data_IF_814271173900
#
_entry.id   IF_814271173900
#
_cell.length_a   1.000
_cell.length_b   1.000
_cell.length_c   1.000
_cell.angle_alpha   90.00
_cell.angle_beta   90.00
_cell.angle_gamma   90.00
#
_symmetry.space_group_name_H-M   'P 1'
#
loop_
_entity.id
_entity.type
_entity.pdbx_description
1 polymer ?
#
# COMPACT_ATOMS: atom_id res chain seq x y z
N UNK A 1 5.27 -17.93 -17.95
CA UNK A 1 6.04 -16.51 -16.84
C UNK A 1 5.95 -17.11 -15.40
N UNK A 2 6.96 -16.84 -15.29
CA UNK A 2 7.25 -16.67 -13.89
C UNK A 2 6.98 -16.02 -12.69
N UNK A 3 6.60 -16.27 -11.96
CA UNK A 3 5.99 -15.74 -11.05
C UNK A 3 7.81 -15.27 -10.59
N UNK A 4 7.95 -13.28 -10.81
CA UNK A 4 9.37 -12.75 -9.96
C UNK A 4 8.62 -12.34 -8.87
N UNK A 5 9.06 -12.89 -7.96
CA UNK A 5 8.92 -11.49 -6.82
C UNK A 5 9.55 -10.27 -6.87
N UNK A 6 8.95 -9.36 -6.27
CA UNK A 6 9.34 -8.01 -6.29
C UNK A 6 10.81 -7.82 -5.80
N UNK A 7 11.29 -6.85 -5.90
CA UNK A 7 12.54 -6.54 -4.97
C UNK A 7 12.51 -6.01 -4.12
N UNK A 8 12.39 -5.59 -2.70
CA UNK A 8 12.32 -4.51 -1.19
C UNK A 8 13.04 -3.29 -2.25
N UNK A 9 12.80 -2.58 -1.99
CA UNK A 9 13.33 -1.13 -1.57
C UNK A 9 14.31 -0.89 -0.45
N UNK A 10 15.39 -0.06 -0.71
CA UNK A 10 15.87 0.21 1.19
C UNK A 10 15.87 1.20 1.47
N UNK A 11 14.87 1.78 0.64
CA UNK A 11 14.09 3.25 1.56
C UNK A 11 12.67 2.39 1.68
N UNK A 12 12.22 3.41 2.61
CA UNK A 12 11.16 3.31 3.25
C UNK A 12 10.54 4.48 3.96
N UNK A 13 8.64 4.80 4.20
CA UNK A 13 8.57 5.49 4.55
C UNK A 13 7.70 4.92 5.97
N UNK A 14 8.05 6.15 6.84
CA UNK A 14 6.78 6.02 8.31
C UNK A 14 6.41 6.72 8.12
N UNK A 15 4.91 6.72 7.64
CA UNK A 15 3.90 7.85 8.02
C UNK A 15 2.51 7.60 9.04
N UNK A 16 1.84 8.50 9.47
CA UNK A 16 0.56 8.88 10.27
C UNK A 16 -0.23 9.60 9.15
N UNK A 17 -0.08 10.37 8.20
CA UNK A 17 -0.29 11.36 7.46
C UNK A 17 -0.68 10.13 6.02
N UNK A 18 -1.51 9.82 5.75
CA UNK A 18 -1.69 9.00 4.49
C UNK A 18 -1.57 9.61 3.14
N UNK A 19 -2.18 10.73 3.45
CA UNK A 19 -1.87 11.89 1.99
C UNK A 19 -0.72 12.20 1.75
N UNK A 20 0.25 12.57 2.70
CA UNK A 20 1.95 12.57 2.69
C UNK A 20 2.40 11.88 1.84
N UNK A 21 2.07 10.33 3.06
CA UNK A 21 3.14 9.22 2.63
C UNK A 21 2.42 8.62 1.42
N UNK A 22 1.44 9.23 0.39
CA UNK A 22 0.84 8.82 -1.12
C UNK A 22 1.60 9.45 -1.93
N UNK A 23 1.78 11.00 -1.58
CA UNK A 23 2.66 12.23 -2.79
C UNK A 23 4.18 11.66 -2.30
N UNK A 24 4.96 11.09 -1.20
CA UNK A 24 6.27 11.17 -1.13
C UNK A 24 6.68 9.56 -1.92
N UNK A 25 5.32 8.90 -1.66
CA UNK A 25 5.66 7.38 -2.79
C UNK A 25 5.50 7.94 -4.14
N UNK A 26 4.80 8.59 -5.03
CA UNK A 26 4.47 8.80 -5.98
C UNK A 26 6.22 9.61 -6.82
N UNK A 27 7.15 10.23 -5.64
CA UNK A 27 7.92 10.93 -5.83
C UNK A 27 9.13 10.33 -6.15
N UNK A 28 9.31 9.12 -5.07
CA UNK A 28 10.24 7.88 -5.09
C UNK A 28 10.43 6.80 -4.89
N UNK A 29 9.40 5.83 -5.61
CA UNK A 29 8.59 4.31 -5.56
C UNK A 29 9.58 4.38 -7.24
N UNK A 30 10.21 2.87 -7.28
CA UNK A 30 10.79 2.18 -8.38
C UNK A 30 10.09 1.17 -8.66
N UNK A 31 9.98 1.42 -10.24
CA UNK A 31 8.96 0.12 -11.14
C UNK A 31 9.77 -0.93 -10.75
N UNK A 32 9.24 -2.05 -10.34
CA UNK A 32 9.74 -3.73 -10.06
C UNK A 32 10.39 -3.92 -8.90
N UNK A 33 10.55 -2.45 -8.14
CA UNK A 33 10.62 -2.69 -6.33
C UNK A 33 9.38 -2.32 -5.72
N UNK A 34 9.46 -2.78 -4.43
CA UNK A 34 8.20 -2.89 -3.52
C UNK A 34 9.21 -1.72 -2.66
N UNK A 35 8.51 -0.59 -2.26
CA UNK A 35 8.62 0.40 -1.34
C UNK A 35 7.86 -0.23 -0.45
N UNK A 36 8.16 -0.06 0.93
CA UNK A 36 7.68 0.48 1.91
C UNK A 36 7.00 1.14 3.02
N UNK A 37 5.71 1.29 3.41
CA UNK A 37 5.33 2.16 3.86
C UNK A 37 4.21 1.34 5.43
N UNK A 38 4.63 2.19 5.94
CA UNK A 38 3.95 1.74 7.39
C UNK A 38 3.44 3.02 8.46
N UNK A 39 2.53 2.31 9.48
CA UNK A 39 1.85 3.56 10.26
C UNK A 39 3.48 3.94 11.09
N UNK A 40 3.26 5.04 12.07
CA UNK A 40 4.31 5.29 13.33
C UNK A 40 3.90 4.59 14.10
N UNK A 41 4.64 4.09 15.03
CA UNK A 41 5.16 3.76 16.32
C UNK A 41 3.90 4.15 17.65
N UNK A 42 2.87 3.56 17.70
CA UNK A 42 1.91 3.66 18.64
C UNK A 42 2.18 3.45 19.99
N UNK A 43 2.89 5.24 20.40
CA UNK A 43 3.29 5.30 22.08
C UNK A 43 2.75 5.53 22.84
N UNK A 44 1.42 5.58 22.80
CA UNK A 44 0.28 5.67 23.91
C UNK A 44 -0.18 4.35 24.38
N UNK A 45 0.27 3.61 23.73
CA UNK A 45 -0.40 2.00 24.56
C UNK A 45 0.52 1.57 25.30
N UNK A 46 -0.04 0.53 26.12
CA UNK A 46 1.24 -0.16 27.34
C UNK A 46 2.74 -0.56 26.68
N UNK A 47 1.96 -1.30 25.65
CA UNK A 47 3.56 -1.94 24.62
C UNK A 47 3.94 -0.56 23.64
N UNK A 48 4.09 0.39 23.95
CA UNK A 48 4.74 1.11 23.08
C UNK A 48 5.78 1.45 22.87
N UNK A 49 6.99 0.87 23.46
CA UNK A 49 8.41 0.16 23.60
C UNK A 49 8.32 -1.06 22.13
N UNK A 50 7.66 -1.97 22.37
CA UNK A 50 7.10 -2.80 21.58
C UNK A 50 7.05 -2.66 20.48
N UNK A 51 6.24 -1.36 20.05
CA UNK A 51 5.58 -0.94 18.49
C UNK A 51 6.89 -0.71 18.08
N UNK A 52 7.67 0.41 18.38
CA UNK A 52 9.33 0.97 18.14
C UNK A 52 9.66 -0.16 17.56
N UNK A 53 10.16 -1.40 18.23
CA UNK A 53 10.91 -2.84 17.96
C UNK A 53 10.41 -3.13 16.71
N UNK A 54 8.89 -3.30 16.91
CA UNK A 54 8.23 -3.99 15.67
C UNK A 54 8.79 -3.23 14.38
N UNK A 55 8.77 -1.87 14.44
CA UNK A 55 8.90 -0.35 12.87
C UNK A 55 10.51 -1.02 12.68
N UNK A 56 11.21 -0.99 13.92
CA UNK A 56 13.00 -1.47 13.41
C UNK A 56 13.43 -2.83 13.01
N UNK A 57 12.66 -3.78 13.50
CA UNK A 57 12.84 -5.27 12.94
C UNK A 57 12.41 -4.93 11.50
N UNK A 58 11.08 -4.42 10.97
CA UNK A 58 10.52 -4.43 9.69
C UNK A 58 11.50 -3.48 8.57
N UNK A 59 12.30 -2.63 9.20
CA UNK A 59 13.15 -2.13 8.59
C UNK A 59 14.63 -2.25 8.34
N UNK A 60 15.10 -3.35 9.62
CA UNK A 60 15.81 -3.90 9.24
C UNK A 60 16.15 -5.34 8.24
N UNK A 61 14.69 -5.66 8.51
CA UNK A 61 14.20 -7.20 7.78
C UNK A 61 14.41 -6.97 5.89
N UNK A 62 14.08 -5.17 5.62
CA UNK A 62 14.19 -4.71 4.44
C UNK A 62 15.89 -4.13 4.05
N UNK A 63 16.57 -4.32 5.02
CA UNK A 63 17.73 -3.39 4.96
C UNK A 63 17.90 -2.38 4.46
N UNK A 64 16.74 -1.31 5.29
CA UNK A 64 16.72 -0.20 4.98
C UNK A 64 18.10 0.59 5.50
N UNK A 65 18.53 1.45 4.74
CA UNK A 65 19.40 2.66 4.84
C UNK A 65 18.43 3.85 3.96
N UNK A 66 17.64 4.23 3.88
CA UNK A 66 17.07 5.56 4.05
C UNK A 66 15.73 5.46 4.21
N UNK A 67 15.36 6.13 5.58
CA UNK A 67 14.14 6.35 5.97
C UNK A 67 13.10 7.39 6.20
N UNK A 68 12.45 7.58 5.55
CA UNK A 68 11.46 8.52 5.63
C UNK A 68 10.86 8.97 6.51
N UNK A 69 10.66 10.09 7.81
CA UNK A 69 9.27 10.37 8.20
C UNK A 69 8.42 11.18 8.38
N UNK A 70 7.28 10.81 8.17
CA UNK A 70 6.49 12.14 7.81
C UNK A 70 5.56 12.25 8.80
N UNK A 71 4.64 13.05 8.94
CA UNK A 71 3.12 13.17 9.00
C UNK A 71 3.24 12.51 11.01
N UNK A 72 4.11 12.31 11.72
CA UNK A 72 4.58 11.46 12.70
C UNK A 72 4.81 12.79 13.82
N UNK A 73 4.04 12.56 14.99
CA UNK A 73 4.56 13.16 16.37
C UNK A 73 6.05 13.64 16.75
N UNK A 74 6.44 14.52 17.31
CA UNK A 74 7.68 14.87 18.10
C UNK A 74 8.03 13.81 18.47
N UNK A 75 7.47 12.92 19.66
CA UNK A 75 7.65 11.62 20.28
C UNK A 75 8.31 10.70 19.62
N UNK A 76 7.43 10.16 18.37
CA UNK A 76 7.28 9.34 17.46
C UNK A 76 8.53 9.48 16.46
N UNK A 77 9.02 11.05 16.11
CA UNK A 77 10.28 10.84 15.29
C UNK A 77 11.25 11.08 16.08
N UNK A 78 11.64 11.20 17.53
CA UNK A 78 12.50 11.04 18.89
C UNK A 78 12.68 9.51 18.91
N UNK A 79 11.81 8.71 18.94
CA UNK A 79 11.54 7.40 19.23
C UNK A 79 11.99 6.92 18.25
N UNK A 80 11.91 6.89 16.71
CA UNK A 80 12.09 5.96 15.92
C UNK A 80 14.20 6.65 15.31
N UNK A 81 14.43 7.87 15.63
CA UNK A 81 15.43 8.57 15.24
C UNK A 81 16.54 7.88 15.59
N UNK A 82 16.26 8.06 17.25
CA UNK A 82 17.55 7.39 18.47
C UNK A 82 17.95 6.25 18.31
N UNK A 83 17.29 5.25 17.08
CA UNK A 83 17.79 4.03 16.96
C UNK A 83 18.65 3.16 15.69
N UNK A 84 18.51 4.69 15.30
CA UNK A 84 19.17 4.93 13.41
C UNK A 84 20.34 5.43 13.72
N UNK A 85 21.84 4.81 12.79
CA UNK A 85 22.45 5.49 12.36
C UNK A 85 22.45 7.27 12.11
N UNK A 86 23.04 8.20 12.09
CA UNK A 86 22.72 9.08 11.65
C UNK A 86 23.23 9.14 10.42
N UNK A 87 22.18 10.03 9.51
CA UNK A 87 22.37 10.11 7.49
C UNK A 87 21.11 9.48 7.19
N UNK A 88 20.87 7.99 8.31
CA UNK A 88 19.56 6.94 7.10
C UNK A 88 18.36 7.52 7.43
N UNK A 89 17.82 8.66 8.43
CA UNK A 89 16.59 8.89 8.74
C UNK A 89 16.72 10.54 8.39
N UNK A 90 15.21 10.67 8.06
CA UNK A 90 15.29 12.08 6.95
C UNK A 90 13.64 12.37 7.30
N UNK A 91 12.99 13.45 8.07
CA UNK A 91 12.28 14.19 8.50
C UNK A 91 11.54 14.80 7.06
N UNK A 92 10.61 14.68 6.56
CA UNK A 92 9.98 15.30 5.08
C UNK A 92 8.16 15.62 5.58
N UNK A 93 8.17 16.53 4.78
CA UNK A 93 6.99 17.29 4.97
C UNK A 93 6.34 17.17 3.25
N UNK A 94 5.14 18.37 3.42
CA UNK A 94 4.73 18.15 2.12
C UNK A 94 5.65 19.39 0.92
N UNK A 95 6.03 19.86 1.79
CA UNK A 95 7.18 20.69 0.82
C UNK A 95 8.66 20.55 -0.19
N UNK A 96 8.85 19.37 0.58
CA UNK A 96 10.25 18.52 0.36
C UNK A 96 9.36 17.15 -0.94
N UNK A 97 7.94 16.94 -1.19
CA UNK A 97 7.30 15.83 -2.06
C UNK A 97 8.64 16.52 -3.56
N UNK A 98 8.50 17.58 -4.10
CA UNK A 98 9.15 17.90 -5.08
C UNK A 98 10.41 17.62 -5.16
N UNK A 99 11.13 18.10 -4.36
CA UNK A 99 12.90 17.78 -4.32
C UNK A 99 13.29 16.33 -3.94
N UNK A 100 12.46 14.95 -3.90
CA UNK A 100 12.40 14.11 -4.05
C UNK A 100 12.38 13.30 -5.34
N UNK A 101 11.81 14.06 -6.38
CA UNK A 101 11.31 13.37 -7.41
C UNK A 101 12.09 13.52 -8.84
N UNK A 102 12.20 12.41 -9.16
CA UNK A 102 13.13 12.63 -10.54
C UNK A 102 12.81 13.58 -11.39
N UNK A 103 13.64 13.94 -12.18
CA UNK A 103 13.35 15.40 -13.19
C UNK A 103 12.02 14.60 -14.50
N UNK A 104 12.16 13.40 -14.70
CA UNK A 104 11.14 12.77 -15.37
C UNK A 104 9.98 12.99 -14.71
N UNK A 105 9.64 13.19 -13.27
CA UNK A 105 8.23 13.07 -12.67
C UNK A 105 7.85 14.68 -12.87
N UNK A 106 9.00 15.50 -12.05
CA UNK A 106 8.76 17.05 -12.35
C UNK A 106 7.89 17.71 -13.78
N UNK A 107 8.75 16.90 -14.44
CA UNK A 107 8.44 17.67 -15.90
C UNK A 107 6.62 17.30 -16.37
N UNK A 108 6.15 16.26 -15.87
CA UNK A 108 4.78 15.58 -15.87
C UNK A 108 4.17 16.47 -14.90
N UNK A 109 2.31 16.96 -15.82
CA UNK A 109 1.95 17.85 -14.92
C UNK A 109 1.22 17.02 -13.59
N UNK A 110 0.88 17.47 -12.30
CA UNK A 110 0.62 16.70 -11.18
C UNK A 110 -0.80 16.36 -11.57
N UNK A 111 -1.21 14.76 -11.03
CA UNK A 111 -2.77 13.93 -10.74
C UNK A 111 -3.26 14.51 -9.64
N UNK A 112 -4.43 15.82 -10.47
CA UNK A 112 -5.28 15.87 -9.39
C UNK A 112 -5.96 14.64 -9.11
N UNK A 113 -6.52 14.53 -7.45
CA UNK A 113 -7.47 13.59 -7.12
C UNK A 113 -8.42 13.96 -6.10
N UNK A 114 -9.49 12.99 -5.74
CA UNK A 114 -10.65 13.07 -4.71
C UNK A 114 -9.61 12.49 -3.58
N UNK A 115 -10.64 12.68 -2.04
CA UNK A 115 -9.53 12.23 -0.89
C UNK A 115 -9.99 11.00 -1.13
N UNK A 116 -10.70 10.25 -1.71
CA UNK A 116 -10.91 8.69 -1.60
C UNK A 116 -10.31 7.75 -2.78
N UNK A 117 -10.33 6.77 -2.39
CA UNK A 117 -9.40 5.95 -3.35
C UNK A 117 -7.97 6.22 -3.66
N UNK A 118 -7.33 6.63 -1.84
CA UNK A 118 -6.11 6.53 -2.44
C UNK A 118 -4.97 5.82 -3.08
N UNK A 119 -5.25 4.48 -3.21
CA UNK A 119 -4.87 3.51 -3.39
C UNK A 119 -4.33 3.24 -5.13
N UNK A 120 -5.78 3.67 -5.95
CA UNK A 120 -5.89 3.75 -7.46
C UNK A 120 -5.49 5.20 -7.63
N UNK A 121 -5.44 6.05 -7.08
CA UNK A 121 -4.75 7.14 -7.14
C UNK A 121 -3.15 7.34 -7.38
N UNK A 122 -2.77 6.72 -6.12
CA UNK A 122 -0.78 6.60 -5.97
C UNK A 122 -0.81 5.23 -7.31
N UNK A 123 -1.49 4.38 -7.67
CA UNK A 123 -0.91 3.59 -8.65
C UNK A 123 -1.11 4.34 -10.43
N UNK A 124 -2.12 5.14 -10.07
CA UNK A 124 -2.45 5.60 -11.83
C UNK A 124 -0.94 6.40 -11.69
N UNK A 125 -1.02 7.39 -10.34
CA UNK A 125 0.27 8.52 -11.01
C UNK A 125 2.03 7.85 -10.79
N UNK A 126 1.87 6.63 -10.11
CA UNK A 126 2.97 5.96 -10.48
C UNK A 126 3.25 5.02 -11.97
N UNK A 127 2.42 5.07 -12.80
CA UNK A 127 2.33 4.39 -14.08
C UNK A 127 2.46 5.43 -14.79
N UNK A 128 2.26 6.33 -14.25
CA UNK A 128 2.32 7.82 -15.23
C UNK A 128 3.36 8.67 -14.78
N UNK A 129 3.80 8.34 -14.34
CA UNK A 129 5.07 9.23 -13.58
C UNK A 129 5.00 10.72 -13.42
N UNK A 130 3.79 10.71 -12.71
CA UNK A 130 2.93 11.78 -11.95
C UNK A 130 3.03 12.28 -10.76
N UNK A 131 2.88 13.58 -9.92
CA UNK A 131 2.94 13.45 -8.90
C UNK A 131 2.01 13.80 -8.56
N UNK A 132 0.79 13.81 -7.44
CA UNK A 132 -0.11 13.80 -6.40
C UNK A 132 -1.06 15.35 -6.14
N UNK A 133 -1.79 15.87 -6.46
CA UNK A 133 -2.10 16.48 -5.93
C UNK A 133 -3.87 16.36 -5.51
N UNK A 134 -3.76 16.29 -3.84
CA UNK A 134 -5.42 16.21 -3.35
C UNK A 134 -6.20 17.34 -3.49
N UNK A 135 -7.34 16.78 -4.09
CA UNK A 135 -8.64 18.19 -3.44
C UNK A 135 -9.93 16.86 -3.04
N UNK A 136 -10.72 18.05 -1.89
CA UNK A 136 -11.66 17.72 -1.74
C UNK A 136 -12.64 17.22 -2.86
N UNK A 137 -12.49 17.79 -3.91
CA UNK A 137 -14.06 17.85 -4.91
C UNK A 137 -13.27 17.02 -6.05
N UNK A 138 -12.35 16.40 -5.90
CA UNK A 138 -11.25 15.58 -7.07
C UNK A 138 -12.17 14.48 -7.48
N UNK A 139 -11.55 14.19 -9.42
CA UNK A 139 -11.66 12.85 -9.54
C UNK A 139 -11.77 11.78 -8.90
N UNK A 140 -12.11 10.71 -8.55
CA UNK A 140 -11.86 9.20 -8.19
C UNK A 140 -12.35 8.25 -8.93
N UNK A 141 -11.75 7.03 -8.70
CA UNK A 141 -12.13 5.75 -9.39
C UNK A 141 -12.33 4.84 -8.61
N UNK A 142 -12.70 3.46 -8.84
CA UNK A 142 -12.23 2.63 -7.77
C UNK A 142 -11.31 1.57 -8.72
N UNK A 143 -11.20 1.49 -9.64
CA UNK A 143 -10.07 0.78 -10.19
C UNK A 143 -9.37 1.44 -11.15
N UNK A 144 -8.05 0.88 -11.48
CA UNK A 144 -7.24 1.50 -12.26
C UNK A 144 -5.96 0.18 -13.14
N UNK A 145 -5.87 0.24 -14.21
CA UNK A 145 -5.39 -1.03 -15.22
C UNK A 145 -3.79 -0.91 -14.79
N UNK A 146 -3.39 -2.39 -15.25
CA UNK A 146 -1.87 -2.76 -14.78
C UNK A 146 -1.86 -3.31 -15.90
N UNK A 147 -0.26 -3.55 -16.32
CA UNK A 147 0.14 -3.93 -17.60
C UNK A 147 0.82 -5.41 -17.42
N UNK A 148 0.44 -6.05 -16.38
CA UNK A 148 0.43 -7.95 -16.13
C UNK A 148 -0.83 -8.28 -16.07
N UNK A 149 -0.86 -9.41 -15.86
CA UNK A 149 -2.14 -10.83 -15.68
C UNK A 149 -2.20 -10.88 -13.72
N UNK A 150 -1.86 -9.78 -13.26
CA UNK A 150 -2.09 -9.93 -12.07
C UNK A 150 -3.50 -8.79 -11.81
N UNK A 151 -4.01 -8.96 -10.46
CA UNK A 151 -4.85 -8.12 -10.10
C UNK A 151 -4.94 -7.87 -8.32
N UNK A 152 -4.34 -6.63 -7.84
CA UNK A 152 -4.43 -6.45 -6.81
C UNK A 152 -5.87 -5.74 -5.83
N UNK A 153 -6.28 -6.41 -5.20
CA UNK A 153 -8.22 -6.31 -4.63
C UNK A 153 -7.61 -5.63 -3.18
N UNK A 154 -7.78 -4.50 -3.33
CA UNK A 154 -8.25 -3.60 -1.34
C UNK A 154 -9.28 -3.24 -1.15
N UNK A 155 -9.72 -4.19 0.27
CA UNK A 155 -10.73 -3.59 1.13
C UNK A 155 -10.61 -1.52 1.46
N UNK A 156 -11.64 -1.08 1.63
CA UNK A 156 -11.69 0.08 1.76
C UNK A 156 -12.00 0.03 3.34
N UNK A 157 -11.38 1.61 3.51
CA UNK A 157 -11.96 1.81 5.08
C UNK A 157 -10.22 2.02 5.98
N UNK A 158 -9.27 1.43 5.22
CA UNK A 158 -7.71 2.33 5.74
C UNK A 158 -7.10 2.80 4.73
N UNK A 159 -6.79 4.17 4.54
CA UNK A 159 -5.56 4.49 3.51
C UNK A 159 -4.45 4.13 3.32
N UNK A 160 -3.98 3.94 4.77
CA UNK A 160 -2.18 3.38 5.02
C UNK A 160 -2.57 1.72 4.07
N UNK A 161 -3.42 0.69 4.41
CA UNK A 161 -3.59 -0.18 3.28
C UNK A 161 -3.44 0.04 1.52
N UNK A 162 -4.48 0.89 1.75
CA UNK A 162 -4.44 1.09 0.61
C UNK A 162 -3.51 1.48 -0.34
N UNK A 163 -2.29 2.04 0.50
CA UNK A 163 -1.00 2.74 -0.16
C UNK A 163 -0.35 1.78 -0.48
N UNK A 164 -0.22 0.65 0.60
CA UNK A 164 0.69 -0.75 0.62
C UNK A 164 0.41 -1.62 -0.68
N UNK A 165 -1.23 -1.77 -0.61
CA UNK A 165 -1.67 -2.44 -1.61
C UNK A 165 -1.20 -1.83 -3.26
N UNK A 166 -1.48 -0.58 -3.39
CA UNK A 166 -0.71 -0.30 -4.20
C UNK A 166 0.75 0.23 -5.04
N UNK A 167 1.36 -0.29 -3.72
CA UNK A 167 2.66 -0.42 -3.79
C UNK A 167 2.67 -1.61 -4.30
N UNK A 168 2.48 -2.61 -3.89
CA UNK A 168 2.62 -3.92 -4.55
C UNK A 168 2.20 -4.48 -5.71
N UNK A 169 1.03 -3.55 -5.95
CA UNK A 169 0.74 -3.64 -7.10
C UNK A 169 1.40 -3.10 -8.19
N UNK A 170 1.88 -1.89 -8.11
CA UNK A 170 3.11 -1.35 -8.77
C UNK A 170 4.18 -2.23 -8.63
N UNK A 171 4.85 -2.92 -8.03
CA UNK A 171 6.08 -3.60 -8.14
C UNK A 171 5.63 -4.58 -8.77
N UNK A 172 4.62 -5.42 -8.63
CA UNK A 172 4.14 -6.61 -9.87
C UNK A 172 3.60 -6.04 -11.35
N UNK A 173 3.47 -5.04 -11.96
CA UNK A 173 2.79 -4.40 -12.73
C UNK A 173 1.48 -5.01 -12.54
N UNK A 174 0.46 -5.06 -11.42
CA UNK A 174 -0.56 -5.60 -11.36
C UNK A 174 -1.63 -3.72 -11.75
N UNK A 175 -2.83 -4.50 -11.64
CA UNK A 175 -3.94 -3.78 -11.88
C UNK A 175 -4.61 -3.50 -10.65
N UNK A 176 -4.99 -2.60 -10.26
CA UNK A 176 -5.55 -2.49 -8.76
C UNK A 176 -7.35 -2.21 -8.25
N UNK A 177 -8.23 -2.93 -7.70
CA UNK A 177 -9.52 -2.47 -7.55
C UNK A 177 -9.66 -2.15 -6.07
N UNK A 178 -10.02 -0.92 -5.52
CA UNK A 178 -11.04 -1.00 -4.22
C UNK A 178 -12.18 -0.92 -4.09
N UNK A 179 -12.60 -2.30 -3.48
CA UNK A 179 -14.00 -2.86 -3.13
C UNK A 179 -14.39 -1.83 -1.81
N UNK A 180 -16.05 -2.32 -1.41
CA UNK A 180 -16.31 -1.61 -0.26
C UNK A 180 -15.80 -2.40 0.82
N UNK A 181 -16.09 -1.91 1.92
CA UNK A 181 -15.79 -2.95 3.23
C UNK A 181 -16.92 -4.05 3.00
N UNK A 182 -16.11 -4.89 3.23
CA UNK A 182 -16.71 -5.99 3.32
C UNK A 182 -17.67 -6.60 5.03
N UNK A 183 -18.82 -6.87 4.70
CA UNK A 183 -19.46 -7.52 6.26
C UNK A 183 -18.85 -8.28 6.77
N UNK A 184 -19.17 -8.35 8.53
CA UNK A 184 -18.59 -9.09 9.25
C UNK A 184 -18.91 -10.54 9.01
N UNK A 185 -20.04 -10.94 8.77
CA UNK A 185 -20.84 -12.01 8.74
C UNK A 185 -20.48 -13.25 7.27
N UNK A 186 -20.31 -12.72 6.07
CA UNK A 186 -19.71 -12.89 5.10
C UNK A 186 -18.05 -13.12 5.15
N UNK A 187 -17.41 -11.88 5.95
CA UNK A 187 -16.05 -12.48 6.08
C UNK A 187 -15.64 -13.59 7.10
N UNK A 188 -16.50 -13.87 7.84
CA UNK A 188 -16.64 -14.97 8.67
C UNK A 188 -17.05 -16.86 7.77
N UNK A 189 -18.04 -16.31 7.33
CA UNK A 189 -18.53 -17.50 6.49
C UNK A 189 -17.05 -17.63 5.01
N UNK A 190 -16.85 -17.27 4.79
CA UNK A 190 -15.13 -16.85 3.80
C UNK A 190 -14.19 -18.05 4.59
N UNK A 191 -13.72 -17.19 6.08
CA UNK A 191 -12.31 -17.90 6.30
C UNK A 191 -13.05 -18.98 7.14
N UNK A 192 -14.11 -19.35 7.37
CA UNK A 192 -14.43 -21.02 8.09
C UNK A 192 -14.60 -21.73 6.69
N UNK A 193 -14.67 -21.14 5.46
CA UNK A 193 -14.48 -22.31 4.38
C UNK A 193 -12.77 -22.10 3.94
N UNK A 194 -12.28 -21.20 3.94
CA UNK A 194 -10.78 -21.01 3.79
C UNK A 194 -10.05 -22.20 4.73
N UNK A 195 -10.43 -22.41 5.65
CA UNK A 195 -9.79 -23.02 6.98
C UNK A 195 -10.80 -24.70 6.79
N UNK A 196 -11.94 -24.64 6.31
CA UNK A 196 -12.11 -25.61 5.90
C UNK A 196 -11.86 -26.34 4.44
N UNK A 197 -11.18 -25.64 3.66
CA UNK A 197 -11.04 -26.39 2.42
C UNK A 197 -9.74 -27.18 2.12
N UNK A 198 -10.37 -28.60 3.01
CA UNK A 198 -9.00 -29.37 2.70
C UNK A 198 -9.15 -30.52 1.15
N UNK A 199 -10.30 -29.83 0.74
CA UNK A 199 -11.13 -30.63 -0.94
C UNK A 199 -11.22 -29.60 -2.14
N UNK A 200 -11.11 -29.66 -3.32
CA UNK A 200 -11.22 -29.15 -4.27
C UNK A 200 -12.41 -28.55 -4.36
N UNK A 201 -13.65 -28.88 -4.15
CA UNK A 201 -14.98 -28.25 -4.65
C UNK A 201 -15.26 -26.73 -3.59
N UNK A 202 -14.66 -27.19 -2.40
CA UNK A 202 -14.90 -25.80 -1.32
C UNK A 202 -13.67 -25.01 -2.03
N UNK A 203 -12.90 -24.84 -2.10
CA UNK A 203 -11.81 -24.01 -2.88
C UNK A 203 -12.57 -23.67 -3.82
N UNK A 204 -12.94 -23.93 -5.15
CA UNK A 204 -14.15 -23.61 -5.87
C UNK A 204 -15.21 -22.78 -5.31
N UNK A 205 -15.28 -22.88 -4.56
CA UNK A 205 -16.72 -21.71 -3.98
C UNK A 205 -16.39 -21.01 -3.19
N UNK A 206 -15.24 -20.96 -2.37
CA UNK A 206 -14.56 -19.79 -2.04
C UNK A 206 -13.75 -18.97 -3.12
N UNK A 207 -13.19 -19.32 -4.27
CA UNK A 207 -12.94 -18.77 -5.35
C UNK A 207 -14.15 -17.75 -6.14
N UNK A 208 -14.92 -18.29 -6.09
CA UNK A 208 -16.58 -18.17 -6.37
C UNK A 208 -16.92 -17.00 -5.55
N UNK A 209 -17.28 -17.04 -3.86
CA UNK A 209 -17.50 -16.24 -3.49
C UNK A 209 -16.22 -14.62 -3.17
N UNK A 210 -15.16 -15.03 -3.45
CA UNK A 210 -13.87 -14.07 -3.27
C UNK A 210 -14.03 -13.08 -4.70
N UNK A 211 -14.81 -13.75 -5.80
CA UNK A 211 -14.97 -12.97 -6.84
C UNK A 211 -15.85 -12.35 -7.13
N UNK A 212 -16.86 -12.91 -6.28
CA UNK A 212 -18.71 -12.15 -6.27
C UNK A 212 -18.19 -10.55 -5.38
N UNK A 213 -16.86 -10.75 -4.42
CA UNK A 213 -16.33 -9.68 -3.80
C UNK A 213 -15.98 -8.59 -4.66
N UNK A 214 -15.30 -8.69 -5.88
CA UNK A 214 -15.08 -7.80 -6.88
C UNK A 214 -15.88 -7.37 -7.70
N UNK A 215 -17.17 -7.43 -7.31
CA UNK A 215 -18.36 -6.59 -8.60
C UNK A 215 -18.31 -7.04 -9.96
N UNK A 216 -18.59 -6.13 -10.72
CA UNK A 216 -18.19 -5.90 -12.40
C UNK A 216 -17.21 -5.81 -12.64
N UNK A 217 -15.96 -6.31 -12.19
CA UNK A 217 -14.56 -6.31 -12.66
C UNK A 217 -14.39 -7.48 -13.47
N UNK A 218 -14.16 -6.79 -15.28
CA UNK A 218 -13.90 -7.87 -15.64
C UNK A 218 -12.47 -8.64 -15.82
N UNK A 219 -12.03 -9.76 -15.45
CA UNK A 219 -10.85 -9.97 -15.50
C UNK A 219 -10.27 -11.29 -16.51
N UNK A 220 -9.73 -10.70 -17.61
CA UNK A 220 -8.63 -11.42 -18.43
C UNK A 220 -8.20 -13.35 -18.07
N UNK A 221 -8.72 -14.00 -19.06
CA UNK A 221 -8.23 -15.23 -18.54
C UNK A 221 -7.26 -15.64 -18.19
N UNK A 222 -6.87 -16.14 -16.59
CA UNK A 222 -5.77 -16.56 -16.36
C UNK A 222 -5.19 -15.70 -15.15
N UNK A 223 -5.70 -14.87 -14.87
CA UNK A 223 -5.23 -13.29 -13.98
C UNK A 223 -5.28 -14.09 -12.52
N UNK A 224 -4.24 -13.76 -12.12
CA UNK A 224 -3.82 -13.64 -10.50
C UNK A 224 -4.25 -13.10 -9.86
N UNK A 225 -5.06 -13.31 -8.58
CA UNK A 225 -5.88 -12.41 -7.32
C UNK A 225 -5.15 -12.24 -6.28
N UNK A 226 -5.05 -11.12 -5.80
CA UNK A 226 -4.45 -11.28 -4.54
C UNK A 226 -5.00 -9.73 -3.60
N UNK A 227 -5.44 -10.48 -2.76
CA UNK A 227 -6.54 -9.57 -1.64
C UNK A 227 -5.99 -8.73 -0.45
N UNK A 228 -5.93 -7.45 -0.13
CA UNK A 228 -5.57 -6.80 0.83
C UNK A 228 -7.05 -6.53 1.47
N UNK A 229 -6.98 -6.72 2.89
CA UNK A 229 -7.85 -6.93 3.55
C UNK A 229 -7.71 -6.65 5.37
N UNK A 230 -8.83 -5.88 6.28
CA UNK A 230 -8.67 -5.70 7.86
C UNK A 230 -8.64 -7.34 8.29
N UNK A 231 -9.74 -8.03 7.52
CA UNK A 231 -10.55 -9.16 7.96
C UNK A 231 -10.22 -10.54 8.14
N UNK A 232 -9.68 -10.80 6.84
CA UNK A 232 -8.66 -11.93 6.63
C UNK A 232 -7.32 -12.21 6.37
N UNK A 233 -7.57 -12.57 8.32
CA UNK A 233 -6.12 -12.49 8.89
C UNK A 233 -5.94 -14.20 8.07
N UNK A 234 -4.95 -14.58 6.92
CA UNK A 234 -4.34 -15.54 7.28
C UNK A 234 -3.59 -15.97 8.61
N UNK A 235 -3.92 -16.87 9.58
CA UNK A 235 -3.46 -17.38 10.70
C UNK A 235 -2.18 -18.05 10.09
#
# INVERSE_FOLDING_TARGET
MTLRAPKLMNTAIISDDAYLAAQLTSAVAERFHYLSVMDGPRLTRPDGQAEIVRRNNALAGINANDVILSGLSDDQVKAMSDKFPNGIVHLRGYADVEGLASEAVLNNECLKWGRENIGVCLLKALYEGRLIDFEDNGPTMTTTGGESKRHVVCEAGNKTSEIIAANYAYSLGASLTIIPKVNAELTEQILEQLYSSENGEQRLSLQTDLFNLCGSVEFPHGTSLTFFTKKFHLA
#
